data_IF_568729878473
#
_entry.id   IF_568729878473
#
_cell.length_a   1.000
_cell.length_b   1.000
_cell.length_c   1.000
_cell.angle_alpha   90.00
_cell.angle_beta   90.00
_cell.angle_gamma   90.00
#
_symmetry.space_group_name_H-M   'P 1'
#
loop_
_entity.id
_entity.type
_entity.pdbx_description
1 polymer ?
#
# COMPACT_ATOMS: atom_id res chain seq x y z
N UNK A 1 -11.86 6.83 -13.35
CA UNK A 1 -11.99 8.50 -13.37
C UNK A 1 -12.53 8.64 -12.39
N UNK A 2 -14.07 8.12 -11.38
CA UNK A 2 -14.79 8.62 -10.57
C UNK A 2 -13.54 8.52 -9.01
N UNK A 3 -13.03 7.32 -8.46
CA UNK A 3 -12.10 7.52 -8.40
C UNK A 3 -10.73 8.22 -8.10
N UNK A 4 -10.17 8.90 -9.19
CA UNK A 4 -9.48 9.56 -9.48
C UNK A 4 -9.91 11.33 -8.95
N UNK A 5 -10.80 11.47 -9.13
CA UNK A 5 -11.67 12.61 -8.86
C UNK A 5 -12.02 12.83 -7.02
N UNK A 6 -12.24 11.81 -6.98
CA UNK A 6 -12.67 11.32 -5.37
C UNK A 6 -11.31 11.68 -4.49
N UNK A 7 -10.24 11.02 -4.54
CA UNK A 7 -9.26 11.17 -4.20
C UNK A 7 -8.56 12.69 -3.99
N UNK A 8 -8.38 13.03 -5.32
CA UNK A 8 -7.99 14.25 -5.54
C UNK A 8 -8.89 15.32 -4.63
N UNK A 9 -9.72 14.99 -4.49
CA UNK A 9 -11.18 15.99 -3.76
C UNK A 9 -10.46 16.06 -2.83
N UNK A 10 -10.06 14.64 -1.85
CA UNK A 10 -9.78 14.56 -0.23
C UNK A 10 -9.00 15.42 0.03
N UNK A 11 -7.78 14.89 -0.94
CA UNK A 11 -6.48 15.51 -1.11
C UNK A 11 -6.66 17.30 -0.67
N UNK A 12 -7.23 17.61 -1.92
CA UNK A 12 -7.73 19.08 -2.16
C UNK A 12 -8.31 19.94 -0.55
N UNK A 13 -9.18 19.21 -0.34
CA UNK A 13 -10.02 19.71 0.73
C UNK A 13 -9.09 19.67 2.38
N UNK A 14 -8.17 18.25 2.55
CA UNK A 14 -7.11 18.17 3.43
C UNK A 14 -6.08 19.61 3.38
N UNK A 15 -5.69 19.68 2.05
CA UNK A 15 -5.07 20.96 2.13
C UNK A 15 -5.45 22.34 2.91
N UNK A 16 -6.37 22.78 2.15
CA UNK A 16 -7.56 23.80 2.05
C UNK A 16 -7.95 24.05 3.79
N UNK A 17 -8.03 23.03 4.43
CA UNK A 17 -8.38 22.82 6.07
C UNK A 17 -7.00 23.25 6.62
N UNK A 18 -5.97 22.80 5.97
CA UNK A 18 -4.52 23.22 6.45
C UNK A 18 -4.66 24.61 6.69
N UNK A 19 -4.56 25.33 5.76
CA UNK A 19 -4.80 26.83 5.27
C UNK A 19 -5.45 27.60 6.47
N UNK A 20 -6.69 27.22 5.98
CA UNK A 20 -8.08 26.91 7.06
C UNK A 20 -7.86 27.12 8.80
N UNK A 21 -7.06 26.22 9.08
CA UNK A 21 -7.37 25.97 10.66
C UNK A 21 -6.09 26.87 11.30
N UNK A 22 -4.90 27.12 10.29
CA UNK A 22 -3.59 27.84 10.59
C UNK A 22 -4.02 29.30 10.63
N UNK A 23 -5.26 30.03 9.94
CA UNK A 23 -5.26 31.09 9.74
C UNK A 23 -6.70 31.61 10.35
N UNK A 24 -7.00 30.91 11.05
CA UNK A 24 -7.97 31.26 12.16
C UNK A 24 -7.70 30.98 13.50
N UNK A 25 -6.36 29.94 13.69
CA UNK A 25 -5.86 30.31 14.70
C UNK A 25 -4.38 31.33 15.10
N UNK A 26 -4.26 32.07 13.94
CA UNK A 26 -3.60 32.98 13.72
C UNK A 26 -4.31 34.58 13.94
N UNK A 27 -5.77 34.57 14.14
CA UNK A 27 -6.21 35.78 14.34
C UNK A 27 -6.78 36.22 13.30
N UNK A 28 -6.28 35.86 11.72
CA UNK A 28 -6.89 35.84 10.53
C UNK A 28 -8.18 35.88 10.35
N UNK A 29 -8.72 36.82 9.21
CA UNK A 29 -9.82 36.50 8.60
C UNK A 29 -10.38 35.79 7.67
N UNK A 30 -10.67 34.33 7.61
CA UNK A 30 -11.22 33.83 6.59
C UNK A 30 -12.87 33.96 6.72
N UNK A 31 -12.82 34.62 4.99
CA UNK A 31 -14.11 34.93 4.75
C UNK A 31 -15.26 33.64 4.10
N UNK A 32 -14.43 32.78 3.46
CA UNK A 32 -15.19 31.72 3.47
C UNK A 32 -13.91 30.07 3.41
N UNK A 33 -14.72 29.17 2.91
CA UNK A 33 -14.45 27.99 3.80
C UNK A 33 -15.46 26.74 3.06
N UNK A 34 -15.13 26.26 1.92
CA UNK A 34 -15.82 25.76 0.82
C UNK A 34 -14.92 23.94 0.60
N UNK A 35 -16.63 22.58 0.76
CA UNK A 35 -16.17 21.75 0.38
C UNK A 35 -16.52 21.33 -1.23
N UNK A 36 -15.82 21.68 -2.26
CA UNK A 36 -16.09 22.22 -3.62
C UNK A 36 -15.68 23.36 -4.21
N UNK A 37 -15.61 23.36 -5.21
CA UNK A 37 -15.60 24.64 -5.56
C UNK A 37 -16.92 25.30 -6.39
N UNK A 38 -17.02 26.86 -6.49
CA UNK A 38 -18.40 27.55 -6.72
C UNK A 38 -18.77 27.21 -8.42
N UNK A 39 -20.39 27.04 -8.51
CA UNK A 39 -21.04 27.34 -7.62
C UNK A 39 -21.63 26.62 -6.28
N UNK A 40 -21.61 28.45 -4.91
CA UNK A 40 -22.58 27.18 -3.65
C UNK A 40 -24.09 26.83 -4.31
N UNK A 41 -23.80 25.74 -3.06
CA UNK A 41 -25.33 24.89 -3.51
C UNK A 41 -25.53 25.25 -2.46
N UNK A 42 -25.23 24.96 -0.87
CA UNK A 42 -25.70 25.26 0.62
C UNK A 42 -24.54 26.07 1.37
N UNK A 43 -25.05 26.49 2.23
CA UNK A 43 -23.96 27.01 3.10
C UNK A 43 -24.86 27.73 4.26
N UNK A 44 -23.80 28.19 5.68
CA UNK A 44 -24.22 28.40 6.72
C UNK A 44 -23.38 29.71 7.08
N UNK A 45 -23.40 30.64 7.54
CA UNK A 45 -22.45 31.25 7.79
C UNK A 45 -22.31 31.69 9.68
N UNK A 46 -20.82 31.35 9.67
CA UNK A 46 -20.67 30.94 11.62
C UNK A 46 -19.64 32.43 11.86
N UNK A 47 -20.06 33.21 12.49
CA UNK A 47 -18.55 34.65 12.45
C UNK A 47 -18.73 35.13 11.53
N UNK A 48 -17.23 35.38 10.92
CA UNK A 48 -17.24 35.93 10.32
C UNK A 48 -16.99 34.79 8.57
N UNK A 49 -16.84 33.45 9.16
CA UNK A 49 -16.60 32.29 7.67
C UNK A 49 -17.78 31.94 7.29
N UNK A 50 -18.16 32.10 6.01
CA UNK A 50 -19.27 31.23 5.03
C UNK A 50 -18.91 29.61 5.09
N UNK A 51 -19.45 28.50 5.64
CA UNK A 51 -19.09 27.57 5.43
C UNK A 51 -20.34 27.02 4.25
N UNK A 52 -19.32 26.54 3.42
CA UNK A 52 -20.09 26.45 1.82
C UNK A 52 -20.00 24.77 1.49
N UNK A 53 -20.91 24.17 1.25
CA UNK A 53 -21.04 22.79 0.38
C UNK A 53 -21.18 23.62 -1.36
N UNK A 54 -20.32 23.51 -2.33
CA UNK A 54 -20.30 24.10 -3.60
C UNK A 54 -20.41 22.50 -4.50
N UNK A 55 -20.98 22.98 -5.72
CA UNK A 55 -21.59 22.39 -6.62
C UNK A 55 -20.58 21.61 -7.57
N UNK A 56 -19.51 22.00 -7.75
CA UNK A 56 -18.33 21.52 -8.27
C UNK A 56 -17.61 20.59 -6.77
N UNK A 57 -17.57 19.19 -6.89
CA UNK A 57 -16.87 18.53 -5.88
C UNK A 57 -15.57 18.38 -6.38
N UNK A 58 -14.75 19.14 -6.62
CA UNK A 58 -13.27 18.91 -6.94
C UNK A 58 -12.38 19.48 -5.75
N UNK A 59 -12.80 19.07 -4.70
CA UNK A 59 -11.23 19.46 -3.56
C UNK A 59 -12.08 20.63 -2.43
N UNK A 60 -11.19 21.50 -2.09
CA UNK A 60 -11.51 23.04 -1.02
C UNK A 60 -11.49 23.81 -1.82
N UNK A 61 -11.94 25.08 -1.07
CA UNK A 61 -11.62 26.22 -1.33
C UNK A 61 -11.52 27.12 -0.44
N UNK A 62 -10.47 27.79 0.68
CA UNK A 62 -10.75 29.09 1.28
C UNK A 62 -10.16 30.09 1.17
N UNK A 63 -10.96 31.45 1.71
CA UNK A 63 -10.85 32.31 0.87
C UNK A 63 -10.12 33.34 2.34
N UNK A 64 -9.03 33.54 2.83
CA UNK A 64 -8.22 34.24 3.75
C UNK A 64 -8.00 35.82 3.55
N UNK A 65 -8.79 36.65 4.43
CA UNK A 65 -8.96 38.07 4.42
C UNK A 65 -7.47 38.75 3.94
N UNK A 66 -6.90 39.48 2.41
CA UNK A 66 -5.57 39.78 2.53
C UNK A 66 -4.74 38.74 1.76
N UNK A 67 -4.70 37.27 1.51
CA UNK A 67 -4.54 36.24 0.89
C UNK A 67 -4.55 36.32 -0.47
N UNK A 68 -3.84 37.28 -1.80
CA UNK A 68 -4.51 37.62 -3.25
C UNK A 68 -4.17 35.88 -3.72
N UNK A 69 -5.35 34.96 -3.79
CA UNK A 69 -5.00 33.93 -4.32
C UNK A 69 -5.73 33.77 -6.25
N UNK A 70 -7.02 34.80 -5.65
CA UNK A 70 -7.70 34.59 -7.20
C UNK A 70 -8.57 36.34 -7.06
N UNK A 71 -8.05 37.47 -7.22
CA UNK A 71 -8.54 38.74 -7.28
C UNK A 71 -7.59 39.84 -6.96
N UNK A 72 -8.26 40.78 -7.21
CA UNK A 72 -7.76 42.29 -6.43
C UNK A 72 -8.06 42.67 -5.33
N UNK A 73 -7.64 41.73 -4.25
CA UNK A 73 -7.93 42.23 -2.97
C UNK A 73 -6.84 43.19 -2.96
N UNK A 74 -7.59 44.55 -2.49
CA UNK A 74 -6.85 46.21 -1.97
C UNK A 74 -6.82 45.92 -0.69
N UNK A 75 -5.43 44.99 -0.09
CA UNK A 75 -5.36 44.97 1.54
C UNK A 75 -5.62 46.40 1.73
N UNK A 76 -6.66 46.40 3.06
CA UNK A 76 -6.80 47.38 3.26
C UNK A 76 -6.06 47.86 4.46
N UNK A 77 -5.17 46.71 5.09
CA UNK A 77 -4.02 46.86 6.28
C UNK A 77 -4.80 46.80 7.72
N UNK A 78 -5.77 46.07 7.28
CA UNK A 78 -6.31 45.68 8.49
C UNK A 78 -5.45 44.60 9.77
N UNK A 79 -5.48 44.71 10.97
CA UNK A 79 -5.05 44.09 11.20
C UNK A 79 -5.25 42.38 11.22
N UNK A 80 -6.21 41.91 10.89
CA UNK A 80 -6.72 40.58 10.74
C UNK A 80 -6.59 40.13 9.45
N UNK A 81 -6.05 41.05 8.38
CA UNK A 81 -5.25 40.34 7.20
C UNK A 81 -3.93 39.98 6.77
N UNK A 82 -4.14 38.59 6.31
CA UNK A 82 -2.97 37.83 6.10
C UNK A 82 -1.74 38.80 5.90
N UNK A 83 -1.73 40.04 5.03
CA UNK A 83 -0.84 40.86 5.01
C UNK A 83 -0.24 41.20 6.02
N UNK A 84 -1.07 41.93 6.91
CA UNK A 84 -0.82 42.94 8.37
C UNK A 84 -0.11 41.77 9.18
N UNK A 85 0.14 40.90 9.33
CA UNK A 85 0.26 39.49 10.34
C UNK A 85 2.42 39.64 10.19
N UNK A 86 3.19 39.40 11.35
CA UNK A 86 4.27 39.13 11.05
C UNK A 86 4.21 37.80 10.07
N UNK A 87 5.40 37.77 9.52
CA UNK A 87 6.14 36.63 8.41
C UNK A 87 6.17 35.25 8.95
N UNK A 88 6.41 35.21 9.93
CA UNK A 88 6.83 34.05 10.57
C UNK A 88 4.75 33.22 10.35
N UNK A 89 4.04 33.83 10.54
CA UNK A 89 2.67 33.41 10.73
C UNK A 89 1.96 33.54 8.98
N UNK A 90 2.84 34.29 8.35
CA UNK A 90 1.81 34.11 6.62
C UNK A 90 2.68 32.76 6.64
N UNK A 91 4.18 32.63 6.52
CA UNK A 91 4.59 31.45 6.54
C UNK A 91 3.98 30.17 7.16
N UNK A 92 3.35 30.38 8.28
CA UNK A 92 2.64 28.98 8.84
C UNK A 92 1.59 28.83 8.15
N UNK A 93 0.75 29.75 7.89
CA UNK A 93 -0.20 29.77 7.03
C UNK A 93 -0.42 28.68 5.37
N UNK A 94 1.06 29.03 4.67
CA UNK A 94 1.23 29.22 3.75
C UNK A 94 1.92 27.41 3.28
N UNK A 95 2.51 27.86 4.50
CA UNK A 95 3.19 25.76 4.76
C UNK A 95 1.46 24.79 5.28
N UNK A 96 1.08 24.94 5.91
CA UNK A 96 0.12 24.66 6.38
C UNK A 96 -0.96 23.43 5.68
N UNK A 97 -1.15 23.85 4.56
CA UNK A 97 -1.80 22.97 3.47
C UNK A 97 -0.81 22.16 2.97
N UNK A 98 0.06 21.91 2.44
CA UNK A 98 1.28 20.76 2.52
C UNK A 98 1.22 20.15 3.14
N UNK A 99 1.63 20.72 4.82
CA UNK A 99 1.93 19.78 5.96
C UNK A 99 0.54 18.60 6.53
N UNK A 100 -0.57 19.38 6.37
CA UNK A 100 -1.82 18.53 6.32
C UNK A 100 -2.04 17.57 5.70
N UNK A 101 -1.56 17.44 3.83
CA UNK A 101 -1.40 16.92 3.35
C UNK A 101 -0.23 15.80 3.92
N UNK A 102 0.87 15.93 4.02
CA UNK A 102 1.69 14.92 4.84
C UNK A 102 1.12 14.06 6.37
N UNK A 103 0.52 15.29 6.94
CA UNK A 103 -0.55 14.12 8.34
C UNK A 103 -1.14 13.09 7.47
N UNK A 104 -2.10 13.49 6.40
CA UNK A 104 -3.02 12.59 5.75
C UNK A 104 -2.64 11.61 5.63
N UNK A 105 -1.28 11.61 4.61
CA UNK A 105 -0.53 10.89 4.46
C UNK A 105 -0.36 9.42 5.44
N UNK A 106 0.31 10.08 6.93
CA UNK A 106 0.49 9.39 7.90
C UNK A 106 -0.76 8.39 8.38
N UNK A 107 -1.54 8.95 8.69
CA UNK A 107 -2.75 8.57 8.86
C UNK A 107 -3.34 7.57 8.08
N UNK A 108 -3.44 8.07 6.89
CA UNK A 108 -3.76 7.09 5.62
C UNK A 108 -2.68 5.51 6.13
N UNK A 109 -1.53 5.74 6.08
CA UNK A 109 -0.69 4.20 6.53
C UNK A 109 -1.28 3.62 7.32
N UNK A 110 -1.00 4.65 8.40
CA UNK A 110 -1.76 4.07 9.94
C UNK A 110 -2.73 3.43 9.75
N UNK A 111 -3.90 3.76 8.85
CA UNK A 111 -5.22 2.87 8.77
C UNK A 111 -5.32 1.77 8.36
N UNK A 112 -4.05 2.29 7.05
CA UNK A 112 -4.24 0.82 6.22
C UNK A 112 -3.42 -0.41 7.06
N UNK A 113 -2.09 -0.45 8.05
CA UNK A 113 -1.35 -1.02 8.57
C UNK A 113 -1.93 -1.51 9.72
N UNK A 114 -3.36 -1.20 10.34
CA UNK A 114 -4.44 -1.03 11.25
C UNK A 114 -5.04 -2.11 10.66
N UNK A 115 -5.81 -1.68 9.48
CA UNK A 115 -6.69 -2.56 8.72
C UNK A 115 -6.41 -3.77 8.15
N UNK A 116 -5.34 -4.01 7.38
CA UNK A 116 -4.73 -5.04 6.63
C UNK A 116 -3.54 -5.74 7.69
N UNK A 117 -2.92 -5.35 8.67
CA UNK A 117 -2.33 -5.72 9.50
C UNK A 117 -1.13 -5.21 9.15
N UNK A 118 0.71 -5.36 10.24
CA UNK A 118 1.51 -6.23 9.41
C UNK A 118 1.56 -7.36 8.44
N UNK A 119 2.14 -6.98 7.21
CA UNK A 119 2.07 -8.08 5.98
C UNK A 119 3.46 -8.97 6.94
N UNK A 120 2.99 -10.07 7.77
CA UNK A 120 3.96 -11.05 8.37
C UNK A 120 4.97 -11.71 7.49
N UNK A 121 5.25 -11.46 5.90
CA UNK A 121 6.08 -11.47 5.41
C UNK A 121 7.58 -10.53 5.30
N UNK A 122 7.08 -9.69 5.68
CA UNK A 122 8.01 -8.22 5.96
C UNK A 122 9.23 -8.80 7.16
N UNK A 123 8.67 -9.54 7.85
CA UNK A 123 9.42 -9.98 9.33
C UNK A 123 10.54 -10.99 8.86
N UNK A 124 10.09 -12.01 7.69
CA UNK A 124 10.42 -13.34 7.48
C UNK A 124 11.73 -13.57 6.63
N UNK A 125 12.27 -13.92 6.58
CA UNK A 125 13.62 -13.85 5.28
C UNK A 125 13.51 -15.00 4.55
N UNK A 126 12.56 -16.01 4.71
CA UNK A 126 11.62 -17.24 4.00
C UNK A 126 11.60 -16.59 2.35
N UNK A 127 12.48 -17.29 1.81
CA UNK A 127 11.99 -17.27 0.31
C UNK A 127 10.42 -17.70 0.30
N UNK A 128 9.63 -16.88 -0.61
CA UNK A 128 8.40 -17.34 -0.77
C UNK A 128 8.50 -18.19 -1.85
N UNK A 129 9.09 -18.14 -3.02
CA UNK A 129 9.60 -18.60 -4.39
C UNK A 129 10.91 -18.14 -4.87
N UNK A 130 11.06 -19.27 -5.88
CA UNK A 130 12.42 -18.99 -6.29
C UNK A 130 12.06 -19.07 -7.95
N UNK A 131 12.49 -18.15 -8.59
CA UNK A 131 11.92 -18.53 -10.33
C UNK A 131 12.89 -19.29 -11.04
N UNK A 132 12.91 -20.27 -12.06
CA UNK A 132 13.81 -21.71 -12.24
C UNK A 132 14.58 -20.73 -13.03
N UNK A 133 14.50 -19.59 -13.79
CA UNK A 133 15.47 -18.66 -14.56
C UNK A 133 16.50 -18.18 -13.70
N UNK A 134 16.17 -18.16 -12.43
CA UNK A 134 17.19 -17.31 -11.67
C UNK A 134 18.54 -17.94 -11.11
N UNK A 135 19.68 -17.23 -11.52
CA UNK A 135 21.09 -17.96 -10.79
C UNK A 135 20.94 -18.49 -9.57
N UNK A 136 19.97 -18.12 -8.77
CA UNK A 136 20.16 -18.51 -6.78
C UNK A 136 19.04 -20.16 -7.73
N UNK A 137 17.85 -20.61 -8.57
CA UNK A 137 17.48 -21.33 -8.83
C UNK A 137 18.25 -22.50 -8.87
N UNK A 138 19.63 -22.25 -10.14
CA UNK A 138 20.62 -23.00 -10.47
C UNK A 138 21.33 -23.67 -9.28
N UNK A 139 21.33 -22.53 -8.68
CA UNK A 139 22.80 -22.95 -7.58
C UNK A 139 21.57 -23.75 -6.13
N UNK A 140 20.42 -24.72 -6.65
CA UNK A 140 19.95 -25.36 -5.68
C UNK A 140 19.28 -24.47 -4.36
N UNK A 141 19.28 -22.83 -4.44
CA UNK A 141 18.43 -22.15 -3.16
C UNK A 141 16.98 -22.71 -3.74
N UNK A 142 15.45 -22.93 -3.07
CA UNK A 142 14.17 -22.83 -3.21
C UNK A 142 13.48 -22.62 -2.17
N UNK A 143 11.74 -22.58 -2.76
CA UNK A 143 10.76 -21.67 -2.29
C UNK A 143 11.50 -22.22 -0.50
N UNK A 144 10.95 -21.47 0.59
CA UNK A 144 11.07 -22.04 2.03
C UNK A 144 12.32 -21.68 2.34
N UNK A 145 13.61 -21.93 1.96
CA UNK A 145 14.62 -21.47 2.57
C UNK A 145 14.78 -20.07 2.90
N UNK A 146 15.48 -20.43 4.26
CA UNK A 146 15.41 -18.87 5.28
C UNK A 146 16.58 -18.35 4.90
N UNK A 147 16.42 -17.50 4.33
CA UNK A 147 17.98 -16.42 4.36
C UNK A 147 18.50 -16.27 5.51
N UNK A 148 19.58 -15.95 5.93
CA UNK A 148 20.29 -15.91 7.32
C UNK A 148 21.57 -14.82 7.10
N UNK A 149 22.27 -15.38 6.05
CA UNK A 149 23.28 -14.38 5.67
C UNK A 149 23.66 -14.20 3.88
N UNK A 150 24.14 -13.11 3.38
CA UNK A 150 24.22 -12.25 2.20
C UNK A 150 25.71 -11.84 2.60
N UNK A 151 26.92 -12.77 1.93
CA UNK A 151 28.09 -12.20 1.95
C UNK A 151 28.85 -11.83 3.62
N UNK A 152 28.12 -12.95 4.40
CA UNK A 152 28.36 -12.33 5.80
C UNK A 152 27.80 -11.40 7.00
N UNK A 153 26.97 -10.61 5.70
CA UNK A 153 25.57 -10.08 6.73
C UNK A 153 24.74 -10.95 6.78
N UNK A 154 24.29 -10.20 8.37
CA UNK A 154 23.31 -10.92 8.69
C UNK A 154 21.79 -10.41 8.43
N UNK A 155 20.91 -10.96 7.94
CA UNK A 155 19.36 -10.88 7.39
C UNK A 155 18.53 -10.98 8.36
N UNK A 156 17.64 -10.24 8.70
CA UNK A 156 16.43 -10.16 9.92
C UNK A 156 14.83 -10.16 8.93
N UNK A 157 14.82 -9.07 8.21
CA UNK A 157 13.63 -9.16 7.43
C UNK A 157 13.83 -9.33 5.95
N UNK A 158 12.75 -9.07 4.88
CA UNK A 158 12.59 -9.57 3.84
C UNK A 158 13.21 -8.22 3.02
N UNK A 159 13.30 -7.30 3.70
CA UNK A 159 13.68 -5.80 3.14
C UNK A 159 15.24 -6.28 3.46
N UNK A 160 15.90 -6.57 4.20
CA UNK A 160 17.25 -6.81 4.31
C UNK A 160 17.65 -7.81 3.34
N UNK A 161 16.61 -8.93 3.11
CA UNK A 161 17.34 -10.05 1.97
C UNK A 161 17.10 -9.51 0.51
N UNK A 162 16.10 -8.30 0.51
CA UNK A 162 16.54 -7.75 -1.06
C UNK A 162 17.31 -6.80 -1.04
N UNK A 163 17.57 -6.11 0.10
CA UNK A 163 18.65 -4.99 0.40
C UNK A 163 20.05 -5.53 -0.52
N UNK A 164 20.29 -6.81 0.14
CA UNK A 164 22.03 -7.60 0.44
C UNK A 164 21.95 -8.00 -0.86
N UNK A 165 20.55 -8.99 -1.63
CA UNK A 165 21.10 -9.42 -2.65
C UNK A 165 20.99 -8.45 -3.85
N UNK A 166 20.14 -7.39 -3.59
CA UNK A 166 20.10 -5.98 -5.08
C UNK A 166 21.70 -5.57 -4.76
N UNK A 167 22.44 -5.33 -3.41
CA UNK A 167 23.68 -5.02 -3.30
C UNK A 167 24.64 -5.36 -3.95
N UNK A 168 24.22 -7.10 -4.10
CA UNK A 168 25.47 -7.92 -4.80
C UNK A 168 24.86 -8.41 -6.24
N UNK A 169 24.26 -7.75 -7.24
CA UNK A 169 24.29 -7.88 -8.52
C UNK A 169 25.06 -7.92 -9.26
N UNK A 170 25.74 -9.14 -9.96
CA UNK A 170 26.52 -8.87 -11.14
C UNK A 170 28.03 -8.97 -9.78
N UNK A 171 27.91 -9.95 -9.16
CA UNK A 171 29.07 -10.43 -8.58
C UNK A 171 29.12 -11.86 -7.74
N UNK A 172 29.98 -12.67 -7.67
CA UNK A 172 29.44 -13.87 -6.57
C UNK A 172 29.75 -13.68 -5.19
N UNK A 173 28.31 -14.07 -4.47
CA UNK A 173 27.63 -13.80 -3.53
C UNK A 173 28.28 -14.86 -2.79
N UNK A 174 27.71 -15.15 -1.72
CA UNK A 174 27.63 -16.03 -0.86
C UNK A 174 26.88 -16.27 0.14
N UNK A 175 25.35 -16.69 -0.05
CA UNK A 175 24.41 -17.09 0.67
C UNK A 175 24.02 -18.06 1.70
N UNK A 176 24.12 -17.62 2.90
CA UNK A 176 23.61 -18.63 4.35
C UNK A 176 22.19 -18.84 4.31
N UNK A 177 21.67 -19.80 3.48
CA UNK A 177 20.62 -20.45 4.00
C UNK A 177 19.81 -21.36 4.78
N UNK A 178 18.98 -21.70 5.63
CA UNK A 178 18.46 -22.65 6.62
C UNK A 178 17.36 -23.41 5.78
N UNK A 179 17.17 -24.55 5.54
CA UNK A 179 16.45 -25.76 5.12
C UNK A 179 16.33 -26.72 6.22
N UNK A 180 15.18 -26.73 6.25
CA UNK A 180 14.88 -28.23 7.60
C UNK A 180 15.64 -28.01 9.09
N UNK A 181 15.88 -27.18 8.95
CA UNK A 181 16.93 -26.83 10.43
C UNK A 181 18.53 -27.10 9.86
N UNK A 182 18.90 -27.19 9.05
CA UNK A 182 20.39 -27.46 8.48
C UNK A 182 20.82 -26.23 7.82
N UNK A 183 22.09 -25.67 7.98
CA UNK A 183 22.62 -24.71 7.52
C UNK A 183 23.30 -24.47 6.03
N UNK A 184 23.17 -24.11 4.73
CA UNK A 184 23.65 -24.15 3.76
C UNK A 184 24.40 -23.06 3.03
N UNK A 185 25.29 -22.98 2.91
CA UNK A 185 26.32 -21.63 1.78
C UNK A 185 26.09 -22.58 0.20
N UNK A 186 25.83 -21.20 -0.58
CA UNK A 186 25.51 -21.17 -1.74
C UNK A 186 26.54 -19.91 -2.23
N UNK A 187 27.77 -20.28 -2.68
CA UNK A 187 28.01 -19.47 -3.93
C UNK A 187 27.48 -19.29 -5.12
N UNK A 188 26.84 -18.01 -5.70
CA UNK A 188 26.01 -17.52 -6.34
C UNK A 188 26.52 -16.43 -7.25
N UNK A 189 27.03 -16.87 -8.69
CA UNK A 189 26.96 -15.77 -9.68
C UNK A 189 25.66 -14.81 -9.78
N UNK A 190 25.62 -13.65 -9.15
CA UNK A 190 23.97 -13.03 -9.53
C UNK A 190 23.91 -12.33 -10.86
N UNK A 191 23.21 -12.37 -11.17
CA UNK A 191 23.22 -11.53 -12.92
C UNK A 191 22.65 -10.14 -12.31
N UNK A 192 23.43 -9.27 -13.42
CA UNK A 192 23.74 -7.95 -13.17
C UNK A 192 22.28 -7.09 -13.53
N UNK A 193 21.32 -7.88 -14.09
CA UNK A 193 19.82 -7.58 -14.02
C UNK A 193 19.35 -7.81 -12.52
N UNK A 194 18.22 -6.93 -11.88
CA UNK A 194 17.46 -7.31 -11.19
C UNK A 194 16.55 -8.10 -11.23
N UNK A 195 15.78 -8.04 -12.77
CA UNK A 195 14.82 -8.27 -12.66
C UNK A 195 15.17 -10.12 -13.29
N UNK A 196 16.39 -10.56 -13.01
CA UNK A 196 16.16 -12.15 -12.97
C UNK A 196 16.95 -12.73 -11.61
N UNK A 197 16.68 -11.69 -10.80
CA UNK A 197 16.51 -12.42 -8.54
C UNK A 197 16.05 -13.04 -8.67
N UNK A 198 14.84 -13.12 -9.27
CA UNK A 198 13.96 -14.47 -9.60
C UNK A 198 13.30 -14.60 -7.83
N UNK A 199 13.39 -13.79 -6.76
CA UNK A 199 12.91 -14.52 -5.09
C UNK A 199 12.00 -13.53 -5.29
N UNK A 200 10.86 -14.27 -4.68
CA UNK A 200 9.26 -13.77 -4.59
C UNK A 200 8.95 -14.03 -2.82
N UNK A 201 7.98 -13.12 -2.67
CA UNK A 201 7.97 -13.23 -0.91
C UNK A 201 6.91 -14.01 -0.18
N UNK A 202 7.57 -14.74 0.79
CA UNK A 202 6.24 -15.73 1.24
C UNK A 202 4.96 -15.46 1.55
N UNK A 203 4.40 -14.82 0.80
CA UNK A 203 2.98 -14.15 0.81
C UNK A 203 1.99 -15.57 0.75
N UNK A 204 1.50 -14.98 2.15
CA UNK A 204 0.01 -16.83 2.06
C UNK A 204 -0.74 -17.00 0.90
N UNK A 205 -0.88 -18.34 1.06
CA UNK A 205 -2.43 -18.31 -0.18
C UNK A 205 -3.50 -17.95 0.31
N UNK A 206 -3.43 -16.86 0.30
CA UNK A 206 -5.20 -16.51 1.16
C UNK A 206 -5.96 -15.59 -0.46
N UNK A 207 -7.13 -15.96 -0.71
CA UNK A 207 -7.64 -15.82 -1.89
C UNK A 207 -8.24 -14.09 -1.42
N UNK A 208 -7.66 -13.31 -2.61
CA UNK A 208 -8.26 -11.70 -2.53
C UNK A 208 -9.43 -11.72 -2.57
N UNK A 209 -9.85 -12.19 -3.68
CA UNK A 209 -11.17 -12.05 -4.65
C UNK A 209 -11.56 -13.43 -5.47
N UNK A 210 -12.44 -14.07 -5.51
CA UNK A 210 -13.11 -14.95 -6.69
C UNK A 210 -13.82 -13.95 -7.75
N UNK A 211 -13.42 -14.20 -9.23
CA UNK A 211 -14.18 -13.67 -10.33
C UNK A 211 -15.13 -14.48 -10.44
N UNK A 212 -16.24 -13.61 -10.93
CA UNK A 212 -17.35 -14.23 -11.28
C UNK A 212 -17.04 -14.93 -12.27
N UNK A 213 -17.72 -16.11 -12.49
CA UNK A 213 -18.08 -16.91 -14.03
C UNK A 213 -16.15 -17.88 -13.97
N UNK A 214 -15.52 -17.82 -13.67
CA UNK A 214 -14.30 -18.67 -12.87
C UNK A 214 -14.76 -19.77 -12.41
N UNK A 215 -13.69 -20.76 -12.59
CA UNK A 215 -13.82 -22.11 -12.14
C UNK A 215 -13.92 -22.10 -10.51
N UNK A 216 -12.77 -21.21 -9.50
CA UNK A 216 -12.78 -21.09 -8.53
C UNK A 216 -14.23 -20.68 -7.76
N UNK A 217 -15.25 -19.75 -8.58
CA UNK A 217 -16.31 -20.04 -8.07
C UNK A 217 -17.53 -21.06 -7.84
N UNK A 218 -17.07 -21.86 -8.84
CA UNK A 218 -18.08 -22.93 -8.97
C UNK A 218 -17.89 -24.24 -7.68
N UNK A 219 -16.36 -24.01 -6.80
CA UNK A 219 -16.42 -24.55 -5.48
C UNK A 219 -16.60 -23.64 -4.66
N UNK A 220 -17.16 -22.72 -4.28
CA UNK A 220 -17.63 -22.04 -2.96
C UNK A 220 -16.34 -21.30 -2.50
N UNK A 221 -15.19 -21.20 -3.41
CA UNK A 221 -14.69 -20.29 -2.71
C UNK A 221 -14.70 -18.74 -2.22
N UNK A 222 -13.96 -17.89 -1.40
CA UNK A 222 -14.67 -16.59 -1.15
C UNK A 222 -13.22 -15.58 -0.30
N UNK A 223 -13.26 -14.59 -1.48
CA UNK A 223 -12.20 -13.66 -0.67
C UNK A 223 -11.99 -13.57 1.02
N UNK A 224 -11.13 -14.34 1.25
CA UNK A 224 -10.54 -14.91 3.06
C UNK A 224 -10.29 -15.81 3.07
N UNK A 225 -10.50 -16.67 2.39
CA UNK A 225 -10.03 -18.20 2.51
C UNK A 225 -8.95 -18.76 2.45
N UNK A 226 -8.01 -19.15 3.04
CA UNK A 226 -7.00 -19.89 3.09
C UNK A 226 -6.66 -21.37 2.60
N UNK A 227 -5.94 -21.30 1.77
CA UNK A 227 -5.68 -22.30 0.66
C UNK A 227 -4.47 -23.39 1.45
N UNK A 228 -5.07 -24.38 2.09
CA UNK A 228 -4.08 -25.23 3.22
C UNK A 228 -3.26 -26.52 2.10
N UNK A 229 -4.09 -27.22 0.93
CA UNK A 229 -3.18 -27.62 0.09
C UNK A 229 -3.78 -27.66 -1.21
N UNK A 230 -3.16 -27.92 -2.19
CA UNK A 230 -3.47 -28.37 -3.66
C UNK A 230 -3.10 -29.98 -4.04
N UNK A 231 -4.30 -30.84 -4.43
CA UNK A 231 -3.88 -32.24 -4.52
C UNK A 231 -3.54 -32.92 -3.42
N UNK A 232 -3.57 -32.56 -2.65
CA UNK A 232 -3.38 -33.16 -0.92
C UNK A 232 -1.60 -32.81 -0.77
N UNK A 233 -1.09 -32.18 -1.46
CA UNK A 233 0.34 -31.36 -1.41
C UNK A 233 -0.35 -30.10 -0.48
N UNK A 234 0.20 -30.09 0.74
CA UNK A 234 0.28 -28.80 1.84
C UNK A 234 1.37 -27.73 0.98
N UNK A 235 0.52 -26.23 0.80
CA UNK A 235 0.83 -25.56 0.14
C UNK A 235 1.56 -24.50 1.85
N UNK A 236 2.32 -23.94 1.52
CA UNK A 236 2.31 -22.47 2.61
C UNK A 236 2.10 -21.02 2.40
N UNK A 237 2.72 -21.20 0.75
CA UNK A 237 3.27 -20.17 0.25
C UNK A 237 2.06 -20.12 -0.96
N UNK A 238 1.63 -18.91 -1.61
CA UNK A 238 1.17 -18.39 -2.61
C UNK A 238 2.02 -18.65 -3.95
N UNK A 239 3.10 -18.99 -4.02
CA UNK A 239 4.18 -19.07 -5.06
C UNK A 239 4.08 -20.74 -5.33
N UNK A 240 4.20 -21.52 -4.51
CA UNK A 240 3.98 -23.23 -4.36
C UNK A 240 2.21 -23.15 -4.49
N UNK A 241 1.57 -22.51 -4.56
CA UNK A 241 -0.14 -23.12 -4.79
C UNK A 241 -0.14 -22.74 -5.96
N UNK A 242 0.41 -21.65 -6.64
CA UNK A 242 0.40 -21.04 -7.72
C UNK A 242 1.26 -21.35 -9.12
N UNK A 243 2.07 -22.31 -8.57
CA UNK A 243 2.86 -23.39 -9.58
C UNK A 243 2.34 -24.61 -9.67
N UNK A 244 1.64 -25.34 -9.11
CA UNK A 244 0.47 -26.43 -8.84
C UNK A 244 0.08 -26.34 -9.93
N UNK A 245 -1.17 -25.27 -9.34
CA UNK A 245 -2.36 -24.89 -10.53
C UNK A 245 -2.02 -24.78 -11.99
N UNK A 246 -1.03 -23.71 -11.68
CA UNK A 246 -0.87 -23.07 -13.40
C UNK A 246 -0.19 -24.25 -14.14
N UNK A 247 0.37 -24.84 -13.94
CA UNK A 247 1.23 -26.43 -14.38
C UNK A 247 0.19 -27.00 -15.12
N UNK A 248 -1.19 -27.34 -14.91
CA UNK A 248 -2.12 -28.47 -15.05
C UNK A 248 -3.30 -28.06 -15.56
N UNK A 249 -3.25 -26.55 -17.09
CA UNK A 249 -4.82 -26.36 -17.27
C UNK A 249 -5.81 -27.40 -18.02
N UNK A 250 -6.92 -27.46 -17.36
CA UNK A 250 -7.92 -28.09 -18.05
C UNK A 250 -7.62 -29.36 -17.52
N UNK A 251 -6.87 -29.70 -16.08
CA UNK A 251 -6.82 -30.82 -15.33
C UNK A 251 -7.94 -31.07 -14.23
N UNK A 252 -8.42 -31.44 -13.82
CA UNK A 252 -8.99 -31.89 -12.07
C UNK A 252 -8.00 -31.43 -11.16
N UNK A 253 -7.61 -30.21 -10.33
CA UNK A 253 -7.29 -30.11 -8.93
C UNK A 253 -7.82 -30.18 -7.60
N UNK A 254 -7.71 -31.04 -6.59
CA UNK A 254 -8.35 -30.70 -5.55
C UNK A 254 -7.89 -30.26 -4.49
N UNK A 255 -8.58 -28.44 -4.20
CA UNK A 255 -8.17 -27.30 -3.90
C UNK A 255 -8.45 -27.61 -2.22
N UNK A 256 -7.51 -27.74 -1.30
CA UNK A 256 -8.47 -27.75 0.30
C UNK A 256 -7.82 -26.29 0.81
N UNK A 257 -9.20 -26.10 1.52
CA UNK A 257 -8.75 -24.24 2.48
C UNK A 257 -9.69 -24.55 3.88
N UNK A 258 -9.21 -22.84 4.77
CA UNK A 258 -10.29 -23.02 5.53
C UNK A 258 -10.33 -21.83 5.66
N UNK A 259 -11.90 -21.51 5.90
CA UNK A 259 -12.58 -20.65 6.27
C UNK A 259 -12.84 -19.96 7.72
N UNK A 260 -12.48 -18.81 7.73
CA UNK A 260 -12.10 -18.28 9.52
C UNK A 260 -13.97 -17.81 9.40
N UNK A 261 -14.19 -18.25 10.79
CA UNK A 261 -15.65 -18.41 11.29
C UNK A 261 -16.43 -19.75 11.16
N UNK A 262 -16.08 -20.46 10.20
CA UNK A 262 -16.46 -21.92 10.26
C UNK A 262 -15.92 -22.95 10.59
N UNK A 263 -15.58 -22.53 12.03
CA UNK A 263 -14.91 -23.41 13.19
C UNK A 263 -13.92 -24.94 12.93
N UNK A 264 -13.12 -23.84 12.33
CA UNK A 264 -11.85 -24.87 11.59
C UNK A 264 -12.37 -25.74 11.13
N UNK A 265 -13.17 -26.32 10.56
CA UNK A 265 -13.39 -27.12 9.19
C UNK A 265 -12.99 -26.90 7.99
N UNK A 266 -12.30 -27.79 7.31
CA UNK A 266 -11.36 -27.60 6.49
C UNK A 266 -12.02 -28.15 5.60
N UNK A 267 -12.56 -27.44 4.43
CA UNK A 267 -12.66 -27.22 3.00
C UNK A 267 -12.34 -28.34 1.94
N UNK A 268 -12.90 -28.64 1.17
CA UNK A 268 -12.34 -29.72 -0.13
C UNK A 268 -13.01 -29.74 -1.08
N UNK A 269 -12.61 -29.44 -2.65
CA UNK A 269 -13.25 -29.99 -3.24
C UNK A 269 -12.47 -29.99 -4.97
N UNK A 270 -12.83 -30.11 -5.80
CA UNK A 270 -12.28 -30.40 -7.29
C UNK A 270 -12.35 -29.42 -8.17
N UNK A 271 -12.01 -28.79 -8.66
CA UNK A 271 -11.69 -27.37 -9.98
C UNK A 271 -10.66 -28.12 -10.70
N UNK A 272 -11.23 -27.46 -11.41
CA UNK A 272 -10.86 -27.54 -13.40
C UNK A 272 -10.20 -26.26 -13.54
N UNK A 273 -9.02 -25.69 -13.53
CA UNK A 273 -8.19 -24.42 -14.10
C UNK A 273 -8.55 -24.32 -15.23
N UNK A 274 -8.83 -22.84 -15.78
CA UNK A 274 -8.24 -22.63 -17.23
C UNK A 274 -7.22 -22.31 -17.67
N UNK A 275 -6.63 -22.68 -18.87
CA UNK A 275 -5.81 -22.41 -19.63
C UNK A 275 -5.24 -21.16 -19.32
#
# INVERSE_FOLDING_TARGET
>A
MLSFVFVLGVLVFVHEMGHFLVAKKCGMKVEQFSLGYPPKAFGVRYGETEYLVSWLPLGGYVKVAGMSDFGKDNPEGQPWEFQSKPRWMQASVMAAGPAMNVILAFILILMIRVAYGEYAYLNSTMLGGVTESSALYEAGIRSRDEVRQVNGQTVTNWAGVIEELAGSLGQRTDILVEREGGQIVKSVMLDADITKLGVVPPLKPRVGQVVPGHPAENIGLQGGDLITAVNGQSVVTWWEMSQIIQTRPGEEVTITWVREGDGNGELSAVVTPRA
#
